data_IF_918228374017
#
_entry.id   IF_918228374017
#
_cell.length_a   1.000
_cell.length_b   1.000
_cell.length_c   1.000
_cell.angle_alpha   90.00
_cell.angle_beta   90.00
_cell.angle_gamma   90.00
#
_symmetry.space_group_name_H-M   'P 1'
#
loop_
_entity.id
_entity.type
_entity.pdbx_description
1 polymer ?
#
# COMPACT_ATOMS: atom_id res chain seq x y z
N UNK A 1 -5.26 21.54 60.85
CA UNK A 1 -4.62 21.68 58.91
C UNK A 1 -3.68 22.05 58.61
N UNK A 2 -2.42 21.55 58.14
CA UNK A 2 -1.39 22.00 57.49
C UNK A 2 -1.35 20.88 56.18
N UNK A 3 -1.67 21.05 54.94
CA UNK A 3 -1.32 20.24 53.95
C UNK A 3 -0.23 20.72 53.17
N UNK A 4 0.66 19.81 53.39
CA UNK A 4 2.06 19.37 52.26
C UNK A 4 2.04 20.26 51.07
N UNK A 5 2.74 21.11 50.68
CA UNK A 5 3.54 21.65 49.39
C UNK A 5 4.75 20.27 49.09
N UNK A 6 4.78 19.31 48.19
CA UNK A 6 5.54 18.31 47.17
C UNK A 6 4.16 18.52 45.91
N UNK A 7 4.45 18.45 44.84
CA UNK A 7 5.22 17.93 43.96
C UNK A 7 5.80 18.38 42.95
N UNK A 8 7.01 18.44 41.91
CA UNK A 8 7.75 19.21 41.24
C UNK A 8 6.96 18.81 40.10
N UNK A 9 6.73 19.93 39.27
CA UNK A 9 6.51 20.07 37.95
C UNK A 9 7.55 19.78 36.99
N UNK A 10 7.79 18.25 36.84
CA UNK A 10 8.62 17.43 36.10
C UNK A 10 8.23 17.60 34.56
N UNK A 11 9.39 18.47 34.26
CA UNK A 11 9.74 18.19 32.53
C UNK A 11 9.44 16.96 32.32
N UNK A 12 9.11 17.00 30.76
CA UNK A 12 9.18 15.37 29.89
C UNK A 12 7.80 15.22 29.34
N UNK A 13 7.68 16.21 28.43
CA UNK A 13 6.49 15.48 27.00
C UNK A 13 7.56 15.34 26.08
N UNK A 14 8.93 14.35 26.48
CA UNK A 14 9.49 13.47 25.34
C UNK A 14 8.70 13.20 23.91
N UNK A 15 8.90 13.46 22.80
CA UNK A 15 8.78 13.14 21.34
C UNK A 15 8.00 12.24 21.50
N UNK A 16 6.82 11.54 20.78
CA UNK A 16 6.20 10.42 20.54
C UNK A 16 5.57 11.00 18.92
N UNK A 17 6.63 11.27 18.31
CA UNK A 17 6.38 11.36 16.66
C UNK A 17 7.72 10.84 16.12
N UNK A 18 7.93 9.21 16.34
CA UNK A 18 8.61 8.79 15.67
C UNK A 18 7.68 7.25 15.24
N UNK A 19 7.99 6.83 14.25
CA UNK A 19 7.29 5.36 14.25
C UNK A 19 6.06 4.96 13.73
N UNK A 20 5.60 5.79 12.64
CA UNK A 20 4.90 5.63 11.38
C UNK A 20 5.85 5.05 10.12
N UNK A 21 5.61 3.57 10.87
CA UNK A 21 7.03 2.66 9.82
C UNK A 21 6.41 3.11 8.53
N UNK A 22 7.20 3.47 7.72
CA UNK A 22 7.32 3.14 6.49
C UNK A 22 6.85 2.08 6.25
N UNK A 23 5.83 1.21 5.59
CA UNK A 23 5.47 -0.34 5.01
C UNK A 23 6.30 -0.41 3.89
N UNK A 24 7.14 -1.46 3.92
CA UNK A 24 7.87 -1.61 2.92
C UNK A 24 7.03 -2.46 1.74
N UNK A 25 7.60 -2.11 0.63
CA UNK A 25 6.30 -2.89 -0.55
C UNK A 25 6.42 -4.00 -0.66
N UNK A 26 7.75 -4.73 -0.37
CA UNK A 26 7.50 -6.26 -0.50
C UNK A 26 6.14 -6.74 0.66
N UNK A 27 6.21 -6.10 2.08
CA UNK A 27 5.57 -6.62 2.85
C UNK A 27 3.99 -5.94 2.63
N UNK A 28 3.68 -5.07 1.34
CA UNK A 28 2.35 -4.95 0.98
C UNK A 28 2.09 -6.14 -0.08
N UNK A 29 3.18 -6.43 -0.94
CA UNK A 29 2.93 -7.38 -1.68
C UNK A 29 2.56 -8.52 -1.10
N UNK A 30 3.20 -8.92 -0.09
CA UNK A 30 3.61 -10.58 0.53
C UNK A 30 1.93 -11.05 0.84
N UNK A 31 1.17 -9.24 1.61
CA UNK A 31 -0.17 -9.75 2.21
C UNK A 31 -1.08 -9.84 1.05
N UNK A 32 -0.99 -9.21 0.09
CA UNK A 32 -1.80 -9.21 -1.45
C UNK A 32 -1.95 -10.46 -1.60
N UNK A 33 -0.58 -11.18 -1.96
CA UNK A 33 -0.91 -12.46 -2.47
C UNK A 33 -0.79 -13.84 -1.50
N UNK A 34 -1.30 -13.12 0.33
CA UNK A 34 -1.82 -14.03 0.93
C UNK A 34 -3.24 -14.08 0.70
N UNK A 35 -4.25 -12.75 0.42
CA UNK A 35 -5.20 -12.84 -0.39
C UNK A 35 -6.02 -13.01 -1.40
N UNK A 36 -4.85 -12.72 -2.20
CA UNK A 36 -5.26 -13.24 -3.61
C UNK A 36 -3.58 -13.75 -4.43
N UNK A 37 -3.91 -14.95 -3.76
CA UNK A 37 -2.78 -15.85 -4.38
C UNK A 37 -2.59 -16.44 -6.11
N UNK A 38 -1.32 -15.84 -6.62
CA UNK A 38 -1.10 -16.67 -8.27
C UNK A 38 -1.82 -17.59 -8.33
N UNK A 39 -2.58 -17.45 -8.94
CA UNK A 39 -3.33 -18.27 -10.07
C UNK A 39 -5.18 -17.71 -10.06
N UNK A 40 -5.07 -16.42 -8.86
CA UNK A 40 -6.53 -15.67 -8.52
C UNK A 40 -7.28 -15.33 -9.97
N UNK A 41 -8.14 -15.67 -10.36
CA UNK A 41 -8.93 -15.03 -11.22
C UNK A 41 -9.08 -13.54 -11.00
N UNK A 42 -9.51 -12.96 -12.20
CA UNK A 42 -9.63 -11.73 -12.60
C UNK A 42 -10.89 -11.12 -11.98
N UNK A 43 -11.59 -11.81 -11.91
CA UNK A 43 -12.94 -11.16 -11.28
C UNK A 43 -13.32 -11.38 -9.81
N UNK A 44 -12.45 -12.56 -9.59
CA UNK A 44 -11.94 -12.58 -7.76
C UNK A 44 -11.27 -11.45 -7.02
N UNK A 45 -10.27 -11.20 -8.07
CA UNK A 45 -9.21 -9.21 -7.85
C UNK A 45 -10.19 -7.87 -7.51
N UNK A 46 -11.58 -8.43 -8.69
CA UNK A 46 -12.52 -7.08 -8.51
C UNK A 46 -13.40 -7.36 -6.99
N UNK A 47 -13.49 -8.56 -6.82
CA UNK A 47 -14.26 -8.92 -5.70
C UNK A 47 -13.77 -8.28 -4.25
N UNK A 48 -12.63 -8.85 -4.34
CA UNK A 48 -11.39 -8.00 -3.83
C UNK A 48 -11.43 -6.81 -2.93
N UNK A 49 -11.04 -6.09 -4.22
CA UNK A 49 -11.39 -4.43 -4.76
C UNK A 49 -12.47 -4.05 -3.75
N UNK A 50 -13.76 -4.33 -4.29
CA UNK A 50 -14.84 -4.21 -3.80
C UNK A 50 -15.50 -3.57 -1.68
N UNK A 51 -14.58 -5.15 -1.74
CA UNK A 51 -14.91 -5.50 0.17
C UNK A 51 -13.67 -5.20 0.59
N UNK A 52 -12.72 -4.86 0.36
CA UNK A 52 -11.74 -3.86 0.63
C UNK A 52 -11.72 -2.50 0.64
N UNK A 53 -12.74 -2.18 -0.34
CA UNK A 53 -13.10 -1.08 -0.71
C UNK A 53 -12.50 -0.28 -1.30
N UNK A 54 -11.61 -0.66 -2.31
CA UNK A 54 -10.15 -0.41 -2.65
C UNK A 54 -10.99 0.85 -3.66
N UNK A 55 -10.18 1.54 -4.56
CA UNK A 55 -11.20 2.20 -5.32
C UNK A 55 -9.97 1.68 -6.84
N UNK A 56 -10.25 0.69 -7.15
CA UNK A 56 -9.72 -0.26 -8.54
C UNK A 56 -10.53 -0.07 -9.89
N UNK A 57 -9.35 -0.14 -10.50
CA UNK A 57 -9.57 0.68 -11.99
C UNK A 57 -9.31 -0.88 -12.71
N UNK A 58 -9.29 -1.22 -13.93
CA UNK A 58 -8.85 -1.92 -14.77
C UNK A 58 -8.71 -2.16 -16.43
N UNK A 59 -8.03 -3.24 -16.92
CA UNK A 59 -7.74 -3.23 -18.33
C UNK A 59 -8.21 -4.70 -18.76
N UNK A 60 -9.04 -4.58 -19.65
CA UNK A 60 -8.82 -6.31 -20.53
C UNK A 60 -7.94 -6.68 -20.93
N UNK A 61 -7.64 -5.55 -21.56
CA UNK A 61 -6.49 -5.61 -23.23
C UNK A 61 -5.22 -5.27 -22.54
N UNK A 62 -4.45 -4.83 -21.74
CA UNK A 62 -3.39 -4.26 -21.49
C UNK A 62 -3.23 -4.96 -19.83
N UNK A 63 -1.56 -5.44 -20.00
CA UNK A 63 -0.92 -5.42 -18.84
C UNK A 63 -0.32 -4.59 -18.39
N UNK A 64 0.52 -4.05 -17.25
CA UNK A 64 1.06 -3.05 -16.38
C UNK A 64 2.55 -3.45 -17.07
N UNK A 65 2.94 -2.06 -17.25
CA UNK A 65 4.56 -2.75 -16.87
C UNK A 65 5.03 -1.76 -15.66
N UNK A 66 5.83 -3.21 -15.22
CA UNK A 66 7.15 -3.55 -14.34
C UNK A 66 7.76 -2.47 -14.33
N UNK A 67 8.64 -1.49 -13.83
CA UNK A 67 9.25 -0.28 -13.51
C UNK A 67 10.20 -1.10 -13.62
N UNK A 68 10.72 -2.06 -12.61
CA UNK A 68 12.02 -2.59 -12.09
C UNK A 68 13.03 -3.46 -13.51
N UNK A 69 12.04 -4.11 -14.41
CA UNK A 69 12.48 -4.83 -15.36
C UNK A 69 12.34 -4.59 -16.98
N UNK A 70 11.45 -3.40 -16.76
CA UNK A 70 10.92 -2.42 -17.99
C UNK A 70 9.87 -3.49 -19.08
N UNK A 71 9.56 -4.39 -18.58
CA UNK A 71 8.71 -5.08 -19.09
C UNK A 71 7.03 -5.13 -18.86
N UNK A 72 6.75 -5.14 -19.61
CA UNK A 72 5.06 -5.49 -19.79
C UNK A 72 4.80 -6.73 -18.71
N UNK A 73 3.65 -7.06 -17.78
CA UNK A 73 3.85 -8.25 -17.28
C UNK A 73 1.94 -8.86 -17.34
N UNK A 74 1.96 -9.48 -18.12
CA UNK A 74 0.72 -10.16 -18.51
C UNK A 74 -0.23 -9.55 -19.74
N UNK A 75 -1.07 -9.61 -19.85
CA UNK A 75 -2.03 -9.25 -21.20
C UNK A 75 -3.70 -8.34 -20.70
N UNK A 76 -3.73 -8.38 -19.07
CA UNK A 76 -4.84 -7.79 -18.64
C UNK A 76 -4.30 -7.39 -17.26
N UNK A 77 -4.52 -6.69 -16.45
CA UNK A 77 -4.38 -5.74 -15.17
C UNK A 77 -5.66 -4.96 -14.33
N UNK A 78 -5.40 -4.72 -13.33
CA UNK A 78 -6.50 -4.17 -12.40
C UNK A 78 -5.04 -3.50 -11.45
N UNK A 79 -5.53 -2.34 -10.95
CA UNK A 79 -4.66 -0.92 -10.54
C UNK A 79 -5.66 -0.51 -9.33
N UNK A 80 -5.26 -0.10 -8.29
CA UNK A 80 -5.40 0.43 -7.10
C UNK A 80 -4.59 1.52 -6.67
N UNK A 81 -5.17 2.97 -6.69
CA UNK A 81 -4.43 3.61 -5.70
C UNK A 81 -4.37 3.37 -4.01
N UNK A 82 -3.30 3.19 -3.06
CA UNK A 82 -2.96 3.22 -2.05
C UNK A 82 -3.17 4.46 -1.61
N UNK A 83 -3.95 4.69 -0.43
CA UNK A 83 -4.25 6.19 0.35
C UNK A 83 -2.82 6.73 0.57
N UNK A 84 -2.87 8.23 0.50
CA UNK A 84 -1.87 8.82 0.54
C UNK A 84 -1.65 9.24 2.13
N UNK A 85 -0.24 8.78 2.71
CA UNK A 85 0.01 8.93 4.06
C UNK A 85 1.13 9.79 4.27
N UNK A 86 0.88 11.09 5.75
CA UNK A 86 1.99 12.15 5.46
C UNK A 86 2.96 11.32 6.40
N UNK A 87 3.96 11.30 5.74
CA UNK A 87 5.39 10.24 6.49
C UNK A 87 6.33 11.47 7.34
N UNK A 88 5.82 12.80 7.37
CA UNK A 88 6.62 14.19 7.90
C UNK A 88 6.06 15.34 7.59
N UNK A 89 6.79 16.58 8.34
CA UNK A 89 5.97 17.43 8.07
C UNK A 89 5.97 17.66 7.29
N UNK A 90 6.90 17.97 5.97
CA UNK A 90 7.41 18.24 4.94
C UNK A 90 6.97 17.17 3.37
N UNK A 91 6.42 15.71 4.25
CA UNK A 91 6.70 14.39 3.11
C UNK A 91 5.32 14.17 2.89
N UNK A 92 5.12 13.44 1.88
CA UNK A 92 3.70 12.63 1.43
C UNK A 92 4.40 11.65 0.60
N UNK A 93 4.05 10.12 1.45
CA UNK A 93 4.13 9.24 0.77
C UNK A 93 2.64 8.34 -0.27
N UNK A 94 2.45 8.24 -1.40
CA UNK A 94 1.75 7.29 -2.18
C UNK A 94 2.22 6.50 -3.02
N UNK A 95 1.00 5.27 -2.80
CA UNK A 95 1.19 4.11 -3.58
C UNK A 95 0.37 3.95 -4.62
N UNK A 96 0.78 2.52 -5.56
CA UNK A 96 -0.10 2.23 -6.47
C UNK A 96 0.16 0.26 -6.63
N UNK A 97 -0.94 -0.24 -6.34
CA UNK A 97 -1.55 -1.81 -6.46
C UNK A 97 -1.68 -1.75 -8.02
N UNK A 98 -0.74 -2.73 -8.37
CA UNK A 98 -0.82 -3.67 -9.81
C UNK A 98 -1.14 -5.29 -9.48
N UNK A 99 -1.88 -5.83 -10.11
CA UNK A 99 -2.39 -6.89 -10.43
C UNK A 99 -2.23 -7.42 -12.03
N UNK A 100 -1.27 -8.46 -12.49
CA UNK A 100 -1.33 -8.72 -13.95
C UNK A 100 -1.89 -9.77 -14.00
N UNK A 101 -2.39 -10.36 -15.22
CA UNK A 101 -3.22 -11.77 -15.27
C UNK A 101 -2.54 -11.86 -16.67
N UNK A 102 -2.81 -13.31 -17.19
CA UNK A 102 -2.48 -14.11 -17.79
C UNK A 102 -3.52 -14.25 -19.01
N UNK A 103 -3.60 -14.84 -20.33
CA UNK A 103 -4.47 -14.61 -21.25
C UNK A 103 -6.02 -15.66 -21.09
N UNK A 104 -5.43 -16.49 -20.19
CA UNK A 104 -6.83 -17.43 -19.12
C UNK A 104 -7.29 -16.69 -18.30
N UNK A 105 -6.62 -15.48 -18.08
CA UNK A 105 -7.19 -14.78 -16.41
C UNK A 105 -7.27 -14.98 -15.22
N UNK A 106 -5.94 -15.58 -15.20
CA UNK A 106 -5.17 -15.97 -14.11
C UNK A 106 -4.28 -14.71 -13.32
N UNK A 107 -4.13 -14.84 -12.02
CA UNK A 107 -3.09 -13.74 -11.84
C UNK A 107 -1.66 -14.18 -11.86
N UNK A 108 -0.95 -13.51 -12.23
CA UNK A 108 0.49 -14.11 -12.51
C UNK A 108 1.80 -13.33 -11.73
N UNK A 109 1.29 -11.98 -11.80
CA UNK A 109 2.14 -11.10 -10.51
C UNK A 109 1.09 -10.07 -9.64
N UNK A 110 2.05 -9.53 -8.79
CA UNK A 110 1.00 -8.14 -7.83
C UNK A 110 2.64 -7.48 -7.70
N UNK A 111 2.28 -6.40 -8.45
CA UNK A 111 3.58 -5.21 -8.30
C UNK A 111 2.80 -3.87 -7.23
N UNK A 112 3.65 -3.64 -6.30
CA UNK A 112 3.87 -2.51 -5.46
C UNK A 112 4.25 -1.59 -5.80
N UNK A 113 4.17 0.20 -5.87
CA UNK A 113 4.74 1.04 -6.28
C UNK A 113 4.47 2.08 -5.15
N UNK A 114 5.72 2.83 -4.42
CA UNK A 114 5.31 3.53 -3.65
C UNK A 114 6.29 5.05 -3.99
N UNK A 115 5.85 6.28 -4.00
CA UNK A 115 6.40 7.69 -4.50
C UNK A 115 6.50 8.25 -2.85
N UNK A 116 7.85 8.53 -2.15
CA UNK A 116 7.96 9.71 -1.57
C UNK A 116 8.06 11.02 -2.23
N UNK A 117 7.21 12.21 -1.77
CA UNK A 117 7.04 13.54 -2.10
C UNK A 117 7.83 14.02 -1.03
N UNK A 118 8.60 14.71 -1.29
CA UNK A 118 9.33 15.86 -0.28
C UNK A 118 8.93 17.03 -0.64
N UNK A 119 9.14 18.09 -0.39
CA UNK A 119 8.61 19.73 -0.31
C UNK A 119 9.87 20.43 -0.10
#
# INVERSE_FOLDING_TARGET
MKFMRSIIFGLVTTLLFALTGCIDENEIRDRLLKETPIGTKFEVVLSYCAEKKLKCENSKKAGYLNQRTGQTVGVASIWASLADHRTGLFSTESGTINWGFDKDGNLIDVWVWKVTDSL
#
